data_IF_965603464467
#
_entry.id   IF_965603464467
#
_cell.length_a   1.000
_cell.length_b   1.000
_cell.length_c   1.000
_cell.angle_alpha   90.00
_cell.angle_beta   90.00
_cell.angle_gamma   90.00
#
_symmetry.space_group_name_H-M   'P 1'
#
loop_
_entity.id
_entity.type
_entity.pdbx_description
1 polymer ?
#
# COMPACT_ATOMS: atom_id res chain seq x y z
N UNK A 1 -9.44 -27.58 11.26
CA UNK A 1 -8.67 -26.82 10.01
C UNK A 1 -9.55 -26.23 9.49
N UNK A 2 -9.66 -24.99 9.60
CA UNK A 2 -11.13 -23.75 9.14
C UNK A 2 -10.05 -23.16 7.84
N UNK A 3 -10.53 -23.34 6.63
CA UNK A 3 -10.59 -23.12 5.35
C UNK A 3 -11.12 -21.27 5.48
N UNK A 4 -10.25 -20.57 5.78
CA UNK A 4 -9.91 -19.53 5.65
C UNK A 4 -10.13 -19.03 4.58
N UNK A 5 -11.01 -18.67 3.71
CA UNK A 5 -11.44 -17.95 2.46
C UNK A 5 -11.22 -17.04 1.96
N UNK A 6 -9.84 -16.25 1.39
CA UNK A 6 -9.77 -15.15 1.16
C UNK A 6 -10.89 -14.14 0.74
N UNK A 7 -11.54 -13.00 1.66
CA UNK A 7 -12.69 -12.24 0.80
C UNK A 7 -12.18 -11.54 0.12
N UNK A 8 -12.27 -11.23 -0.86
CA UNK A 8 -12.08 -10.77 -2.30
C UNK A 8 -13.26 -9.94 -2.83
N UNK A 9 -12.83 -8.40 -2.91
CA UNK A 9 -13.93 -7.70 -3.52
C UNK A 9 -14.96 -8.05 -4.96
N UNK A 10 -15.73 -7.67 -5.95
CA UNK A 10 -16.30 -7.72 -7.11
C UNK A 10 -14.96 -7.86 -8.31
N UNK A 11 -14.83 -6.37 -7.80
CA UNK A 11 -13.13 -5.73 -8.68
C UNK A 11 -11.87 -6.64 -8.19
N UNK A 12 -11.63 -7.41 -7.22
CA UNK A 12 -10.55 -7.76 -6.72
C UNK A 12 -9.39 -6.46 -6.55
N UNK A 13 -9.85 -5.70 -5.38
CA UNK A 13 -8.70 -4.43 -5.21
C UNK A 13 -8.11 -5.06 -4.25
N UNK A 14 -8.45 -5.31 -2.70
CA UNK A 14 -7.92 -5.64 -1.40
C UNK A 14 -8.68 -7.36 -1.82
N UNK A 15 -7.00 -7.98 -0.74
CA UNK A 15 -7.36 -9.24 0.18
C UNK A 15 -7.31 -9.24 1.44
N UNK A 16 -8.01 -9.87 1.86
CA UNK A 16 -8.21 -10.40 3.69
C UNK A 16 -6.93 -10.93 3.69
N UNK A 17 -5.49 -10.74 4.71
CA UNK A 17 -4.76 -11.70 4.62
C UNK A 17 -5.17 -12.17 6.19
N UNK A 18 -6.02 -11.83 7.49
CA UNK A 18 -6.72 -12.01 8.68
C UNK A 18 -7.89 -10.56 8.73
N UNK A 19 -8.76 -10.83 9.46
CA UNK A 19 -9.76 -10.14 9.65
C UNK A 19 -9.60 -8.71 9.79
N UNK A 20 -8.07 -8.15 10.18
CA UNK A 20 -8.25 -6.97 10.37
C UNK A 20 -6.88 -6.63 9.30
N UNK A 21 -6.46 -7.60 8.05
CA UNK A 21 -5.36 -6.61 7.31
C UNK A 21 -6.03 -6.84 5.81
N UNK A 22 -5.50 -5.75 5.51
CA UNK A 22 -5.91 -5.17 3.85
C UNK A 22 -4.60 -5.10 3.19
N UNK A 23 -4.66 -5.87 1.84
CA UNK A 23 -3.55 -5.73 1.16
C UNK A 23 -3.55 -5.33 -0.35
N UNK A 24 -3.37 -3.93 -1.17
CA UNK A 24 -3.18 -3.99 -2.06
C UNK A 24 -1.84 -3.94 -2.84
N UNK A 25 -1.66 -3.88 -4.50
CA UNK A 25 -0.72 -3.77 -5.16
C UNK A 25 -0.44 -2.07 -5.49
N UNK A 26 0.43 -1.90 -5.06
CA UNK A 26 0.94 -0.75 -5.46
C UNK A 26 1.69 -0.30 -7.03
N UNK A 27 1.35 0.43 -7.49
CA UNK A 27 1.69 0.42 -8.99
C UNK A 27 2.97 1.50 -9.42
N UNK A 28 3.18 2.30 -8.17
CA UNK A 28 3.95 3.15 -8.13
C UNK A 28 5.40 2.47 -7.99
N UNK A 29 5.92 1.83 -6.81
CA UNK A 29 6.80 0.98 -6.59
C UNK A 29 6.83 -0.72 -6.83
N UNK A 30 5.53 -0.50 -7.52
CA UNK A 30 5.36 -2.50 -7.93
C UNK A 30 4.95 -3.55 -6.52
N UNK A 31 5.39 -2.97 -5.27
CA UNK A 31 5.14 -3.90 -4.59
C UNK A 31 3.82 -4.06 -3.83
N UNK A 32 3.81 -4.72 -2.98
CA UNK A 32 2.11 -5.03 -2.36
C UNK A 32 2.49 -4.30 -0.94
N UNK A 33 1.43 -3.07 -0.70
CA UNK A 33 1.36 -2.56 0.43
C UNK A 33 0.09 -3.36 1.43
N UNK A 34 0.63 -3.33 2.43
CA UNK A 34 -0.68 -4.13 3.50
C UNK A 34 -0.68 -3.03 4.38
N UNK A 35 -2.15 -2.92 5.47
CA UNK A 35 -2.94 -2.00 6.35
C UNK A 35 -3.44 -3.03 7.65
N UNK A 36 -3.20 -3.18 8.65
CA UNK A 36 -3.92 -3.18 10.07
C UNK A 36 -4.87 -2.01 9.77
N UNK A 37 -5.98 -3.07 10.12
CA UNK A 37 -7.38 -1.88 10.21
C UNK A 37 -8.39 -2.23 11.47
N UNK A 38 -9.56 -1.61 11.87
CA UNK A 38 -10.17 -1.76 12.87
C UNK A 38 -9.39 -1.54 14.49
N UNK A 39 -10.38 -2.22 15.24
CA UNK A 39 -9.77 -1.86 16.59
C UNK A 39 -8.54 -2.96 17.15
N UNK A 40 -7.71 -2.28 17.88
CA UNK A 40 -6.91 -3.65 18.65
C UNK A 40 -5.62 -3.05 18.99
N UNK A 41 -4.72 -3.91 19.76
CA UNK A 41 -3.07 -3.23 20.06
C UNK A 41 -2.38 -3.27 18.76
N UNK A 42 -1.35 -2.73 18.95
CA UNK A 42 -0.49 -3.05 17.85
C UNK A 42 -0.97 -1.32 16.74
N UNK A 43 0.49 -0.51 16.29
CA UNK A 43 0.44 1.25 15.30
C UNK A 43 1.55 0.18 14.83
N UNK A 44 1.01 0.67 13.45
CA UNK A 44 0.12 1.82 12.44
C UNK A 44 -1.20 0.55 12.83
N UNK A 45 -2.51 1.34 12.36
CA UNK A 45 -4.08 0.86 12.49
C UNK A 45 -4.63 2.35 11.67
N UNK A 46 -5.04 1.60 10.27
CA UNK A 46 -5.36 2.63 9.34
C UNK A 46 -7.62 2.30 9.71
N UNK A 47 -8.21 3.39 9.80
CA UNK A 47 -9.63 3.39 9.32
C UNK A 47 -9.54 3.18 7.72
N UNK A 48 -11.01 2.50 7.47
CA UNK A 48 -11.16 1.64 6.36
C UNK A 48 -12.76 1.74 6.58
N UNK A 49 -13.05 2.22 5.08
CA UNK A 49 -14.92 2.41 5.14
C UNK A 49 -15.82 1.18 4.76
N UNK A 50 -15.04 0.30 4.77
CA UNK A 50 -15.80 -1.17 4.27
C UNK A 50 -15.81 -1.39 3.28
N UNK A 51 -15.12 -0.79 2.13
CA UNK A 51 -15.63 -1.16 0.95
C UNK A 51 -14.13 -1.98 0.46
N UNK A 52 -14.40 -2.97 -0.45
CA UNK A 52 -13.08 -3.48 -1.05
C UNK A 52 -12.73 -2.99 -2.70
N UNK A 53 -13.83 -3.14 -3.10
CA UNK A 53 -13.55 -2.20 -4.52
C UNK A 53 -13.82 -0.52 -4.86
N UNK A 54 -14.27 0.31 -3.90
CA UNK A 54 -14.00 1.37 -3.19
C UNK A 54 -13.27 2.08 -1.88
N UNK A 55 -11.91 0.98 -1.64
CA UNK A 55 -11.01 1.05 -0.26
C UNK A 55 -11.22 3.04 -0.41
N UNK A 56 -10.91 3.71 1.19
CA UNK A 56 -10.57 4.51 1.53
C UNK A 56 -9.82 3.91 3.06
N UNK A 57 -8.87 4.26 3.02
CA UNK A 57 -8.05 4.21 3.90
C UNK A 57 -7.67 5.26 4.78
N UNK A 58 -7.58 5.22 5.90
CA UNK A 58 -6.77 7.08 6.95
C UNK A 58 -6.10 6.19 8.17
N UNK A 59 -4.75 7.37 8.14
CA UNK A 59 -4.25 8.33 7.66
C UNK A 59 -3.46 7.65 6.19
N UNK A 60 -2.84 8.26 5.76
CA UNK A 60 -1.92 7.91 4.49
C UNK A 60 -1.74 6.72 4.76
N UNK A 61 -0.90 5.91 3.98
CA UNK A 61 0.28 4.63 3.56
C UNK A 61 1.61 5.30 3.34
N UNK A 62 2.16 4.80 4.19
CA UNK A 62 3.80 5.65 4.38
C UNK A 62 4.70 3.61 4.45
N UNK A 63 5.17 3.27 3.39
CA UNK A 63 6.17 2.69 3.02
C UNK A 63 7.16 2.48 2.85
N UNK A 64 8.54 2.30 3.33
CA UNK A 64 9.81 2.33 2.72
C UNK A 64 9.69 0.66 2.19
N UNK A 65 10.55 0.32 1.01
CA UNK A 65 11.37 -0.23 0.32
C UNK A 65 12.66 -0.42 -0.37
N UNK A 66 12.86 -1.64 -0.97
CA UNK A 66 13.93 -1.79 -1.46
C UNK A 66 14.08 -0.78 -2.96
N UNK A 67 14.02 0.22 -3.10
CA UNK A 67 14.00 0.47 -4.92
C UNK A 67 15.01 0.46 -5.51
N UNK A 68 15.46 0.85 -6.49
CA UNK A 68 16.53 0.29 -7.45
C UNK A 68 17.65 1.04 -7.17
N UNK A 69 17.12 2.38 -6.23
CA UNK A 69 18.68 3.04 -5.64
C UNK A 69 18.49 2.81 -4.26
N UNK A 70 17.61 2.30 -3.68
CA UNK A 70 17.71 2.32 -1.87
C UNK A 70 18.89 0.97 -1.16
N UNK A 71 19.70 2.23 -0.47
CA UNK A 71 20.77 1.56 0.00
C UNK A 71 21.74 0.90 -0.52
N UNK A 72 22.01 1.54 -1.74
CA UNK A 72 23.25 1.67 -2.33
C UNK A 72 24.00 2.79 -1.98
N UNK A 73 25.36 2.47 -2.11
CA UNK A 73 26.63 3.18 -1.98
C UNK A 73 26.65 4.08 -3.13
N UNK A 74 27.16 5.89 -3.20
CA UNK A 74 27.79 5.76 -3.92
C UNK A 74 29.20 5.85 -4.43
N UNK A 75 29.63 6.56 -5.11
CA UNK A 75 31.21 6.70 -5.47
C UNK A 75 31.87 7.22 -3.98
N UNK A 76 31.23 8.26 -3.28
CA UNK A 76 31.42 8.62 -2.17
C UNK A 76 31.22 8.28 -0.56
N UNK A 77 30.62 6.98 -0.89
CA UNK A 77 30.47 5.79 0.58
C UNK A 77 28.64 6.48 0.89
N UNK A 78 28.48 7.49 0.16
CA UNK A 78 27.30 7.64 0.78
C UNK A 78 25.58 6.73 0.61
N UNK A 79 25.26 6.49 1.79
CA UNK A 79 24.27 5.19 1.31
C UNK A 79 22.75 6.30 0.62
N UNK A 80 22.43 5.69 -0.50
CA UNK A 80 21.24 6.56 -0.19
C UNK A 80 20.01 6.15 0.45
N UNK A 81 19.20 6.93 0.82
CA UNK A 81 17.58 6.54 1.48
C UNK A 81 16.90 5.47 0.98
N UNK A 82 16.62 4.69 1.92
CA UNK A 82 15.14 4.04 1.49
C UNK A 82 14.41 4.52 0.53
N UNK A 83 14.02 3.75 -0.48
CA UNK A 83 13.13 3.94 -1.75
C UNK A 83 11.71 3.99 -0.26
N UNK A 84 10.66 4.94 -0.71
CA UNK A 84 9.64 5.91 -0.12
C UNK A 84 8.67 5.53 -0.95
N UNK A 85 7.65 5.49 -0.39
CA UNK A 85 5.77 5.34 -1.00
C UNK A 85 4.98 5.67 -0.37
N UNK A 86 4.40 7.48 -0.35
CA UNK A 86 3.78 7.81 0.43
C UNK A 86 2.42 8.39 0.10
N UNK A 87 1.57 7.83 0.19
CA UNK A 87 0.07 7.66 -0.42
C UNK A 87 -1.38 7.86 0.08
N UNK A 88 -2.18 8.60 -0.35
CA UNK A 88 -3.57 8.20 0.15
C UNK A 88 -4.27 7.42 -0.52
N UNK A 89 -5.15 6.53 0.11
CA UNK A 89 -6.31 5.29 -0.61
C UNK A 89 -7.67 6.16 -0.43
N UNK A 90 -8.07 6.51 -1.45
CA UNK A 90 -9.23 6.60 -1.65
C UNK A 90 -9.97 6.89 -2.93
N UNK A 91 -11.31 5.86 -2.25
CA UNK A 91 -12.34 5.78 -3.52
C UNK A 91 -11.85 4.65 -4.61
N UNK A 92 -11.04 3.97 -4.28
CA UNK A 92 -10.47 2.93 -5.42
C UNK A 92 -9.50 3.55 -6.15
N UNK A 93 -8.92 4.95 -6.01
CA UNK A 93 -7.43 5.52 -6.41
C UNK A 93 -6.37 5.18 -5.17
N UNK A 94 -5.81 5.29 -6.03
CA UNK A 94 -3.94 5.75 -5.18
C UNK A 94 -3.31 7.34 -5.69
N UNK A 95 -3.61 8.11 -4.60
CA UNK A 95 -2.86 9.53 -4.71
C UNK A 95 -1.30 9.18 -3.40
N UNK A 96 -0.30 9.40 -4.97
CA UNK A 96 0.70 9.84 -4.58
C UNK A 96 1.43 11.39 -4.00
N UNK A 97 1.93 11.22 -2.88
CA UNK A 97 2.18 12.20 -2.57
C UNK A 97 3.78 12.63 -2.88
N UNK A 98 4.38 13.70 -2.92
CA UNK A 98 5.04 14.41 -3.45
C UNK A 98 6.59 13.93 -3.15
N UNK A 99 6.53 13.51 -1.81
CA UNK A 99 7.79 12.70 -1.53
C UNK A 99 7.96 11.37 -1.28
N UNK A 100 6.93 10.56 -2.46
CA UNK A 100 7.58 9.44 -3.13
C UNK A 100 8.69 9.09 -3.77
N UNK A 101 9.24 8.28 -4.01
CA UNK A 101 10.59 8.30 -4.72
C UNK A 101 10.54 7.41 -5.95
N UNK A 102 9.23 7.15 -6.51
CA UNK A 102 8.80 6.64 -7.62
C UNK A 102 8.01 7.23 -8.03
N UNK A 103 8.06 7.11 -10.19
CA UNK A 103 8.14 7.90 -11.27
C UNK A 103 6.67 8.37 -10.93
N UNK A 104 5.73 7.98 -10.25
CA UNK A 104 4.51 8.54 -9.73
C UNK A 104 3.85 9.54 -9.03
N UNK A 105 4.90 9.94 -8.26
CA UNK A 105 5.61 10.72 -7.19
C UNK A 105 4.17 11.96 -7.51
N UNK A 106 3.46 12.18 -7.07
CA UNK A 106 2.56 14.10 -7.11
C UNK A 106 1.11 13.22 -8.03
N UNK A 107 1.45 12.05 -8.66
CA UNK A 107 -0.10 11.68 -9.41
C UNK A 107 -0.52 11.37 -8.63
N UNK A 108 -2.04 10.99 -9.14
CA UNK A 108 -3.06 9.80 -8.97
C UNK A 108 -3.47 8.81 -9.79
N UNK A 109 -3.84 7.39 -9.72
CA UNK A 109 -4.02 6.69 -10.49
C UNK A 109 -5.24 5.61 -9.74
N UNK A 110 -5.75 5.36 -10.69
CA UNK A 110 -6.47 4.22 -10.29
C UNK A 110 -6.34 2.87 -9.42
N UNK A 111 -6.41 2.17 -8.40
CA UNK A 111 -5.66 0.64 -7.83
C UNK A 111 -5.97 -0.07 -9.11
N UNK A 112 -4.66 -0.62 -9.29
CA UNK A 112 -5.00 -1.80 -10.04
C UNK A 112 -6.18 -3.25 -9.90
N UNK A 113 -6.30 -3.73 -9.91
CA UNK A 113 -7.18 -5.17 -10.49
C UNK A 113 -6.31 -6.20 -9.65
N UNK A 114 -5.92 -6.48 -8.25
CA UNK A 114 -5.58 -8.11 -8.28
C UNK A 114 -5.92 -9.55 -9.17
N UNK A 115 -5.30 -9.81 -10.24
CA UNK A 115 -5.38 -10.85 -10.62
C UNK A 115 -5.89 -11.88 -9.77
N UNK A 116 -7.30 -12.85 -9.62
CA UNK A 116 -6.95 -13.99 -8.69
C UNK A 116 -5.93 -14.84 -9.27
#
# INVERSE_FOLDING_TARGET
MSDRARKVGERSILWGAELDRLAFHCPGCGEQHSCTVGEGSGRPRWGWNGDLDRPTLTPSVLVTYNGPDAGKLDEDGFRAPPAICHSFVIDGQIRFLTDSTHALAGQTVDLPEISA
#
